data_IF_971506966504
#
_entry.id   IF_971506966504
#
_cell.length_a   1.000
_cell.length_b   1.000
_cell.length_c   1.000
_cell.angle_alpha   90.00
_cell.angle_beta   90.00
_cell.angle_gamma   90.00
#
_symmetry.space_group_name_H-M   'P 1'
#
loop_
_entity.id
_entity.type
_entity.pdbx_description
1 polymer ?
#
# COMPACT_ATOMS: atom_id res chain seq x y z
N UNK A 1 -54.72 -26.67 -21.70
CA UNK A 1 -53.40 -26.68 -21.44
C UNK A 1 -52.72 -25.54 -20.71
N UNK A 2 -53.11 -24.72 -19.47
CA UNK A 2 -52.41 -23.50 -19.62
C UNK A 2 -51.45 -23.52 -18.63
N UNK A 3 -49.93 -23.77 -18.96
CA UNK A 3 -49.02 -23.01 -19.10
C UNK A 3 -49.03 -21.59 -19.28
N UNK A 4 -48.68 -20.52 -19.07
CA UNK A 4 -47.30 -20.41 -18.81
C UNK A 4 -46.71 -18.83 -18.02
N UNK A 5 -47.78 -18.70 -17.32
CA UNK A 5 -47.66 -17.43 -17.23
C UNK A 5 -46.69 -17.18 -15.86
N UNK A 6 -47.01 -17.45 -14.31
CA UNK A 6 -46.05 -17.41 -13.37
C UNK A 6 -45.03 -18.28 -13.40
N UNK A 7 -44.72 -19.38 -13.98
CA UNK A 7 -44.09 -19.96 -14.05
C UNK A 7 -42.53 -19.26 -15.25
N UNK A 8 -43.12 -19.03 -16.28
CA UNK A 8 -42.20 -18.52 -17.38
C UNK A 8 -41.23 -17.22 -16.58
N UNK A 9 -42.55 -16.16 -15.77
CA UNK A 9 -41.91 -15.18 -15.30
C UNK A 9 -40.59 -15.37 -13.85
N UNK A 10 -40.94 -16.79 -13.17
CA UNK A 10 -39.65 -17.08 -12.16
C UNK A 10 -38.87 -18.06 -12.88
N UNK A 11 -39.14 -18.19 -13.91
CA UNK A 11 -37.60 -18.64 -15.04
C UNK A 11 -36.83 -17.30 -14.97
N UNK A 12 -37.56 -16.26 -15.73
CA UNK A 12 -36.93 -15.26 -16.25
C UNK A 12 -35.87 -14.29 -15.04
N UNK A 13 -37.04 -14.71 -13.95
CA UNK A 13 -35.86 -14.31 -12.31
C UNK A 13 -35.02 -14.77 -11.83
N UNK A 14 -35.06 -16.58 -12.10
CA UNK A 14 -34.07 -16.81 -11.89
C UNK A 14 -32.65 -16.87 -12.92
N UNK A 15 -33.39 -17.11 -13.98
CA UNK A 15 -32.36 -16.15 -15.42
C UNK A 15 -31.50 -15.19 -15.07
N UNK A 16 -32.24 -14.01 -14.73
CA UNK A 16 -31.70 -12.74 -14.45
C UNK A 16 -30.49 -12.64 -13.08
N UNK A 17 -31.24 -13.79 -12.22
CA UNK A 17 -30.30 -13.61 -11.08
C UNK A 17 -29.13 -14.38 -11.28
N UNK A 18 -29.15 -15.30 -12.33
CA UNK A 18 -27.39 -16.03 -12.49
C UNK A 18 -26.55 -15.35 -13.26
N UNK A 19 -27.34 -14.09 -14.24
CA UNK A 19 -26.35 -13.34 -14.95
C UNK A 19 -26.18 -12.24 -14.19
N UNK A 20 -26.11 -12.33 -12.54
CA UNK A 20 -25.78 -11.42 -12.06
C UNK A 20 -24.63 -11.80 -11.25
N UNK A 21 -23.64 -12.54 -11.50
CA UNK A 21 -22.19 -13.27 -10.89
C UNK A 21 -21.57 -13.33 -11.86
N UNK A 22 -21.33 -12.32 -12.77
CA UNK A 22 -20.19 -12.05 -13.89
C UNK A 22 -19.66 -10.95 -13.57
N UNK A 23 -19.19 -10.33 -12.24
CA UNK A 23 -17.96 -8.99 -11.90
C UNK A 23 -16.89 -9.67 -13.18
N UNK A 24 -16.86 -9.35 -14.21
CA UNK A 24 -15.60 -9.57 -15.12
C UNK A 24 -14.02 -9.16 -13.96
N UNK A 25 -13.76 -10.03 -13.23
CA UNK A 25 -12.45 -9.80 -12.78
C UNK A 25 -11.26 -9.40 -13.93
N UNK A 26 -11.35 -8.14 -14.17
CA UNK A 26 -10.23 -7.39 -14.44
C UNK A 26 -9.11 -7.53 -13.18
N UNK A 27 -8.51 -8.50 -13.05
CA UNK A 27 -7.46 -8.50 -12.44
C UNK A 27 -6.79 -7.14 -12.59
N UNK A 28 -6.59 -6.13 -12.06
CA UNK A 28 -5.83 -4.81 -12.50
C UNK A 28 -4.61 -5.36 -11.56
N UNK A 29 -3.87 -5.60 -11.78
CA UNK A 29 -2.90 -6.15 -11.14
C UNK A 29 -2.03 -5.23 -10.70
N UNK A 30 -2.33 -4.45 -9.25
CA UNK A 30 -1.26 -3.11 -9.47
C UNK A 30 0.25 -3.46 -8.46
N UNK A 31 1.40 -3.44 -9.25
CA UNK A 31 2.44 -3.76 -8.73
C UNK A 31 3.35 -2.39 -8.40
N UNK A 32 3.35 -2.50 -6.52
CA UNK A 32 4.42 -0.67 -6.35
C UNK A 32 5.38 -1.58 -5.20
N UNK A 33 6.55 -1.00 -5.68
CA UNK A 33 7.74 -0.86 -5.17
C UNK A 33 8.18 0.21 -4.32
N UNK A 34 8.21 -0.04 -3.15
CA UNK A 34 8.64 0.63 -1.84
C UNK A 34 9.92 0.90 -1.06
N UNK A 35 10.60 2.08 -1.21
CA UNK A 35 11.92 1.88 -0.55
C UNK A 35 11.91 2.70 0.80
N UNK A 36 12.65 1.88 1.78
CA UNK A 36 13.06 2.93 3.25
C UNK A 36 13.86 2.68 3.42
N UNK A 37 15.08 4.00 3.57
CA UNK A 37 16.22 4.30 3.13
C UNK A 37 16.81 4.96 4.99
N UNK A 38 17.37 4.10 5.71
CA UNK A 38 18.25 4.72 7.20
C UNK A 38 19.38 5.57 7.08
N UNK A 39 19.18 7.10 6.73
CA UNK A 39 19.79 8.30 6.92
C UNK A 39 20.47 8.82 7.94
N UNK A 40 20.22 7.70 9.14
CA UNK A 40 20.21 8.29 10.51
C UNK A 40 21.94 8.43 10.65
N UNK A 41 22.53 9.13 11.81
CA UNK A 41 23.84 9.09 12.08
C UNK A 41 24.51 7.34 12.89
N UNK A 42 25.76 7.26 12.19
CA UNK A 42 26.11 6.02 12.85
C UNK A 42 25.76 5.77 14.29
N UNK A 43 25.15 4.35 13.83
CA UNK A 43 24.23 3.86 15.31
C UNK A 43 23.26 3.72 15.34
N UNK A 44 22.47 4.45 14.86
CA UNK A 44 20.99 4.63 15.33
C UNK A 44 20.17 3.17 14.10
N UNK A 45 19.46 2.87 14.51
CA UNK A 45 18.94 1.52 13.95
C UNK A 45 17.64 2.24 13.64
N UNK A 46 16.93 1.90 12.71
CA UNK A 46 15.50 2.94 11.77
C UNK A 46 14.33 1.15 12.10
N UNK A 47 13.35 1.09 12.76
CA UNK A 47 12.45 0.04 12.84
C UNK A 47 11.59 0.29 12.09
N UNK A 48 11.05 -0.46 10.73
CA UNK A 48 10.01 -0.57 9.93
C UNK A 48 9.25 -1.24 10.06
N UNK A 49 7.91 -0.92 9.99
CA UNK A 49 6.56 -1.81 10.60
C UNK A 49 5.72 -1.02 9.27
N UNK A 50 5.40 -1.54 8.48
CA UNK A 50 4.16 -1.25 7.37
C UNK A 50 3.21 -2.23 7.25
N UNK A 51 2.09 -1.93 6.70
CA UNK A 51 1.04 -2.85 6.32
C UNK A 51 -0.03 -2.01 6.19
N UNK A 52 -1.09 -2.81 5.27
CA UNK A 52 -2.28 -2.64 4.43
C UNK A 52 -3.12 -2.63 5.32
N UNK A 53 -4.93 -2.95 4.92
CA UNK A 53 -6.29 -3.24 5.49
C UNK A 53 -6.04 -4.46 6.04
N UNK A 54 -5.15 -5.23 4.30
CA UNK A 54 -5.87 -6.65 4.26
C UNK A 54 -4.31 -7.02 4.71
N UNK A 55 -2.98 -6.67 4.34
CA UNK A 55 -1.40 -7.48 4.76
C UNK A 55 -0.83 -6.71 5.28
N UNK A 56 -0.08 -7.56 6.09
CA UNK A 56 1.07 -6.96 7.87
C UNK A 56 2.51 -7.40 7.00
N UNK A 57 3.28 -6.42 6.65
CA UNK A 57 4.72 -6.63 6.63
C UNK A 57 5.40 -7.03 7.42
N UNK A 58 5.33 -7.09 8.71
CA UNK A 58 5.54 -7.33 9.63
C UNK A 58 7.45 -5.75 9.90
N UNK A 59 7.41 -6.16 11.29
CA UNK A 59 8.93 -5.57 12.00
C UNK A 59 10.13 -5.59 11.07
N UNK A 60 10.74 -4.75 10.74
CA UNK A 60 12.37 -5.11 9.81
C UNK A 60 13.12 -3.90 10.58
N UNK A 61 13.96 -4.40 11.08
CA UNK A 61 14.95 -3.24 11.67
C UNK A 61 16.19 -3.13 10.64
N UNK A 62 16.30 -1.64 10.28
CA UNK A 62 17.27 -1.14 9.39
C UNK A 62 18.72 -0.60 9.43
N UNK A 63 19.26 -1.37 9.95
CA UNK A 63 21.03 -1.03 10.27
C UNK A 63 21.39 0.68 9.56
N UNK A 64 22.30 1.55 10.08
CA UNK A 64 22.86 3.07 9.28
C UNK A 64 23.17 2.62 8.07
N UNK A 65 22.40 2.97 7.11
CA UNK A 65 23.14 3.37 5.41
C UNK A 65 22.53 2.26 5.15
N UNK A 66 21.35 0.96 5.91
CA UNK A 66 20.68 0.10 5.34
C UNK A 66 19.16 0.45 4.55
N UNK A 67 19.04 -0.24 3.50
CA UNK A 67 17.14 0.05 3.31
C UNK A 67 16.35 -1.24 3.28
N UNK A 68 15.36 -0.90 3.49
CA UNK A 68 14.50 -2.19 3.55
C UNK A 68 13.48 -1.92 2.12
N UNK A 69 13.11 -2.79 1.68
CA UNK A 69 12.60 -2.60 0.29
C UNK A 69 11.43 -3.82 0.10
N UNK A 70 10.61 -3.55 -0.64
CA UNK A 70 9.36 -4.55 -0.63
C UNK A 70 8.14 -3.99 -2.12
N UNK A 71 7.79 -4.96 -2.60
CA UNK A 71 6.91 -5.10 -3.09
C UNK A 71 5.47 -5.25 -2.98
N UNK A 72 4.43 -4.55 -3.03
CA UNK A 72 3.04 -4.00 -2.91
C UNK A 72 2.54 -4.80 -3.86
N UNK A 73 1.40 -5.87 -4.02
CA UNK A 73 0.84 -6.26 -5.49
C UNK A 73 -0.66 -5.87 -4.59
N UNK A 74 -1.68 -5.39 -5.05
CA UNK A 74 -3.01 -5.16 -5.23
C UNK A 74 -3.75 -5.43 -6.36
N UNK A 75 -4.35 -6.83 -5.85
CA UNK A 75 -5.51 -7.19 -6.99
C UNK A 75 -6.87 -6.10 -7.06
N UNK A 76 -6.98 -5.08 -6.35
CA UNK A 76 -8.30 -4.11 -5.97
C UNK A 76 -8.28 -3.10 -6.91
N UNK A 77 -9.31 -3.05 -7.67
CA UNK A 77 -9.62 -1.67 -8.22
C UNK A 77 -9.35 -0.55 -7.70
N UNK A 78 -9.29 -0.60 -5.91
CA UNK A 78 -9.24 0.64 -5.21
C UNK A 78 -7.90 1.16 -4.50
N UNK A 79 -8.06 2.17 -4.49
CA UNK A 79 -6.66 2.60 -4.20
C UNK A 79 -6.04 2.34 -3.01
N UNK A 80 -5.25 1.49 -2.35
CA UNK A 80 -4.93 0.52 -1.42
C UNK A 80 -3.93 1.58 -0.32
N UNK A 81 -4.56 2.20 0.77
CA UNK A 81 -3.79 2.79 1.74
C UNK A 81 -2.20 1.96 2.13
N UNK A 82 -1.48 2.26 2.30
CA UNK A 82 -0.33 1.76 2.84
C UNK A 82 0.49 2.71 3.90
N UNK A 83 0.46 2.05 5.14
CA UNK A 83 0.30 2.61 6.15
C UNK A 83 1.84 2.37 6.99
N UNK A 84 2.86 2.85 7.13
CA UNK A 84 4.49 2.82 7.33
C UNK A 84 4.59 3.61 8.93
N UNK A 85 4.90 3.03 9.69
CA UNK A 85 5.02 3.33 10.91
C UNK A 85 7.06 2.73 11.34
N UNK A 86 7.50 4.64 11.54
CA UNK A 86 8.69 4.57 11.55
C UNK A 86 9.42 4.55 12.95
N UNK A 87 10.35 3.91 13.64
CA UNK A 87 10.73 3.91 15.41
C UNK A 87 12.25 4.45 14.94
N UNK A 88 12.76 5.15 16.15
CA UNK A 88 14.40 5.59 16.05
C UNK A 88 14.82 6.22 17.42
N UNK A 89 15.75 6.12 18.03
CA UNK A 89 16.53 6.65 18.79
C UNK A 89 16.85 5.63 20.03
N UNK A 90 16.81 5.82 21.48
CA UNK A 90 17.19 5.27 21.87
C UNK A 90 15.80 4.72 22.94
N UNK A 91 15.85 3.34 23.05
CA UNK A 91 14.93 2.15 22.89
C UNK A 91 13.65 2.65 21.73
N UNK A 92 13.73 2.90 20.63
CA UNK A 92 12.59 3.51 19.80
C UNK A 92 11.60 4.08 19.94
N UNK A 93 12.02 5.16 20.56
CA UNK A 93 10.63 6.03 21.60
C UNK A 93 10.16 7.19 20.05
N UNK A 94 11.18 7.62 19.46
CA UNK A 94 10.82 8.54 18.48
C UNK A 94 10.12 7.93 17.22
N UNK A 95 8.95 8.13 17.12
CA UNK A 95 7.93 7.46 16.13
C UNK A 95 7.22 8.49 15.27
N UNK A 96 7.33 7.77 14.16
CA UNK A 96 6.40 8.41 13.28
C UNK A 96 5.76 7.80 12.07
N UNK A 97 4.58 8.39 11.97
CA UNK A 97 3.22 7.67 10.54
C UNK A 97 3.31 7.91 9.40
N UNK A 98 3.16 7.70 8.07
CA UNK A 98 3.04 7.83 7.22
C UNK A 98 2.53 7.18 5.98
N UNK A 99 1.40 7.71 5.02
CA UNK A 99 0.42 6.87 4.16
C UNK A 99 1.61 6.97 2.87
N UNK A 100 1.73 5.53 2.45
CA UNK A 100 2.23 5.98 1.27
C UNK A 100 1.02 5.41 0.03
N UNK A 101 0.78 6.68 -0.58
CA UNK A 101 -0.03 6.30 -1.78
C UNK A 101 0.14 6.15 -3.13
N UNK A 102 -0.84 5.56 -3.90
CA UNK A 102 -0.35 4.71 -5.41
C UNK A 102 0.47 6.23 -6.28
N UNK A 103 -0.41 7.36 -5.98
CA UNK A 103 0.33 8.83 -6.51
C UNK A 103 1.34 9.52 -5.75
N UNK A 104 2.43 8.91 -5.31
CA UNK A 104 3.11 9.38 -4.38
C UNK A 104 4.45 9.24 -4.21
N UNK A 105 5.50 8.90 -3.38
CA UNK A 105 6.82 8.45 -3.63
C UNK A 105 6.88 6.87 -3.11
N UNK A 106 8.05 7.17 -3.84
CA UNK A 106 8.39 5.40 -4.00
C UNK A 106 9.48 4.94 -3.27
N UNK A 107 10.34 5.82 -2.58
CA UNK A 107 11.96 5.80 -1.72
C UNK A 107 11.14 7.42 -0.77
N UNK A 108 11.73 6.43 0.32
CA UNK A 108 11.68 7.47 1.68
C UNK A 108 12.57 7.15 2.78
N UNK A 109 13.05 7.92 3.39
CA UNK A 109 14.83 8.68 3.94
C UNK A 109 14.23 8.82 4.98
N UNK A 110 14.73 8.57 6.06
CA UNK A 110 14.88 8.78 7.42
C UNK A 110 16.20 9.53 8.07
N UNK A 111 16.19 10.50 7.81
CA UNK A 111 17.07 11.40 9.01
C UNK A 111 16.94 11.87 10.22
N UNK A 112 17.78 12.89 10.91
CA UNK A 112 17.76 12.86 12.32
C UNK A 112 16.95 14.18 12.17
N UNK A 113 16.25 14.77 11.34
CA UNK A 113 15.73 16.03 11.34
C UNK A 113 14.28 15.83 10.42
N UNK A 114 13.61 14.14 9.70
CA UNK A 114 12.45 13.96 10.01
C UNK A 114 12.94 13.34 8.28
N UNK A 115 11.27 12.63 7.97
CA UNK A 115 11.35 11.74 7.09
C UNK A 115 10.89 12.69 5.60
N UNK A 116 11.44 12.16 5.00
CA UNK A 116 11.09 12.70 3.52
C UNK A 116 10.89 11.71 2.17
N UNK A 117 10.05 11.85 1.36
CA UNK A 117 9.48 11.39 0.36
C UNK A 117 10.22 11.79 -0.98
N UNK A 118 10.49 10.92 -1.83
CA UNK A 118 11.16 11.39 -2.83
C UNK A 118 10.32 10.57 -4.84
N UNK A 119 9.70 11.92 -5.60
CA UNK A 119 9.03 11.46 -6.81
C UNK A 119 9.86 11.32 -7.42
N UNK A 120 9.88 9.93 -7.91
CA UNK A 120 10.61 10.36 -9.91
C UNK A 120 10.02 10.97 -10.35
N UNK A 121 9.52 11.84 -10.62
CA UNK A 121 9.34 12.37 -11.99
C UNK A 121 10.32 12.83 -13.18
N UNK A 122 10.44 12.39 -14.33
CA UNK A 122 11.08 12.16 -15.43
C UNK A 122 12.37 13.73 -15.82
N UNK A 123 12.27 14.67 -15.14
CA UNK A 123 12.83 15.95 -14.89
C UNK A 123 13.34 16.93 -13.98
N UNK A 124 12.47 16.24 -12.73
CA UNK A 124 12.64 17.00 -11.73
C UNK A 124 12.73 16.40 -10.01
N UNK A 125 13.41 16.03 -8.95
CA UNK A 125 13.51 15.50 -8.41
C UNK A 125 12.22 16.53 -7.15
N UNK A 126 11.26 15.71 -6.96
CA UNK A 126 10.29 16.71 -5.71
C UNK A 126 10.40 15.48 -4.38
N UNK A 127 11.24 16.65 -3.61
CA UNK A 127 11.20 16.21 -2.30
C UNK A 127 9.98 16.65 -1.33
N UNK A 128 9.50 16.22 -0.98
CA UNK A 128 8.44 16.75 0.42
C UNK A 128 8.87 15.84 1.74
N UNK A 129 8.89 16.56 2.54
CA UNK A 129 9.21 17.00 4.21
C UNK A 129 7.95 16.18 4.71
N UNK A 130 8.07 15.62 5.53
CA UNK A 130 6.86 15.17 6.62
C UNK A 130 7.00 16.45 7.55
N UNK A 131 6.17 16.99 8.23
CA UNK A 131 6.17 17.82 9.86
C UNK A 131 5.47 16.84 10.61
#
# INVERSE_FOLDING_TARGET
MPMNRRRSFILFAFAFSLTMMSKPALSFLYIRSVWIRNLLHSGNDLVVHCKTADQDMGYHRVHPTGSYGFRHESNTLAPEILWCHLWQGPNFKHHQVFDVYYIGPRTWEAKEDGIYGFVLEESTLEMSKLD
#
